data_IF_706107820054
#
_entry.id   IF_706107820054
#
_cell.length_a   1.000
_cell.length_b   1.000
_cell.length_c   1.000
_cell.angle_alpha   90.00
_cell.angle_beta   90.00
_cell.angle_gamma   90.00
#
_symmetry.space_group_name_H-M   'P 1'
#
loop_
_entity.id
_entity.type
_entity.pdbx_description
1 polymer ?
#
# COMPACT_ATOMS: atom_id res chain seq x y z
N UNK A 1 -15.71 12.56 -10.36
CA UNK A 1 -15.43 10.93 -10.44
C UNK A 1 -14.17 10.45 -10.81
N UNK A 2 -13.13 10.84 -10.56
CA UNK A 2 -11.57 10.88 -10.95
C UNK A 2 -11.31 10.51 -9.51
N UNK A 3 -11.47 10.46 -8.06
CA UNK A 3 -10.79 10.08 -7.03
C UNK A 3 -11.29 8.64 -7.12
N UNK A 4 -12.04 8.01 -7.61
CA UNK A 4 -12.11 6.01 -7.14
C UNK A 4 -11.10 5.44 -8.50
N UNK A 5 -10.76 5.77 -9.26
CA UNK A 5 -9.96 5.01 -10.01
C UNK A 5 -8.34 5.08 -9.31
N UNK A 6 -7.88 6.36 -9.13
CA UNK A 6 -6.69 6.30 -8.20
C UNK A 6 -6.69 5.70 -6.99
N UNK A 7 -7.43 5.19 -6.38
CA UNK A 7 -7.38 4.67 -5.26
C UNK A 7 -7.79 3.31 -5.55
N UNK A 8 -8.21 2.95 -6.28
CA UNK A 8 -8.29 1.19 -7.21
C UNK A 8 -7.23 0.92 -7.66
N UNK A 9 -6.56 1.43 -8.06
CA UNK A 9 -4.77 1.92 -8.18
C UNK A 9 -3.59 0.70 -7.87
N UNK A 10 -3.91 0.66 -6.61
CA UNK A 10 -2.99 -0.27 -5.81
C UNK A 10 -3.30 -1.02 -5.08
N UNK A 11 -5.01 -1.48 -5.08
CA UNK A 11 -5.49 -2.66 -5.27
C UNK A 11 -4.93 -3.51 -6.13
N UNK A 12 -5.34 -3.05 -7.55
CA UNK A 12 -4.96 -3.45 -8.78
C UNK A 12 -3.65 -4.32 -9.25
N UNK A 13 -2.73 -3.11 -8.47
CA UNK A 13 -1.60 -3.72 -8.81
C UNK A 13 -0.85 -4.42 -7.96
N UNK A 14 -1.52 -4.60 -6.79
CA UNK A 14 -1.12 -5.84 -5.33
C UNK A 14 -1.45 -7.27 -5.95
N UNK A 15 -3.15 -7.36 -6.27
CA UNK A 15 -3.29 -8.45 -7.04
C UNK A 15 -2.93 -8.77 -7.99
N UNK A 16 -2.61 -8.15 -9.34
CA UNK A 16 -1.60 -8.76 -10.33
C UNK A 16 -0.17 -8.76 -10.11
N UNK A 17 0.30 -8.50 -8.89
CA UNK A 17 1.61 -9.22 -8.81
C UNK A 17 1.63 -10.66 -7.89
N UNK A 18 0.30 -10.84 -7.03
CA UNK A 18 -0.09 -11.90 -6.61
C UNK A 18 -0.49 -13.04 -7.18
N UNK A 19 -0.87 -12.60 -8.78
CA UNK A 19 -1.75 -13.67 -9.28
C UNK A 19 -0.01 -13.82 -10.25
N UNK A 20 0.24 -13.34 -10.48
CA UNK A 20 1.65 -13.48 -11.82
C UNK A 20 2.87 -14.39 -10.52
N UNK A 21 2.56 -14.24 -9.11
CA UNK A 21 3.55 -14.92 -8.36
C UNK A 21 3.35 -16.32 -8.45
N UNK A 22 1.98 -16.41 -8.44
CA UNK A 22 1.26 -17.84 -8.19
C UNK A 22 1.23 -18.67 -9.52
N UNK A 23 1.20 -17.91 -10.30
CA UNK A 23 0.77 -18.57 -11.75
C UNK A 23 2.61 -19.02 -12.45
N UNK A 24 3.81 -18.56 -11.96
CA UNK A 24 4.45 -19.01 -12.04
C UNK A 24 5.17 -19.93 -11.41
N UNK A 25 5.18 -21.51 -11.41
CA UNK A 25 5.58 -22.75 -11.01
C UNK A 25 6.73 -22.38 -11.19
N UNK A 26 7.88 -22.51 -9.97
CA UNK A 26 9.29 -23.11 -10.30
C UNK A 26 9.68 -23.48 -8.52
N UNK A 27 10.15 -24.95 -9.66
CA UNK A 27 10.82 -25.73 -8.30
C UNK A 27 12.43 -25.04 -7.62
N UNK A 28 12.84 -24.28 -8.26
CA UNK A 28 14.10 -23.99 -7.70
C UNK A 28 14.13 -22.94 -6.81
N UNK A 29 14.70 -23.66 -5.39
CA UNK A 29 14.63 -22.39 -4.17
C UNK A 29 14.95 -21.37 -4.35
N UNK A 30 16.05 -20.70 -5.04
CA UNK A 30 16.49 -19.46 -5.04
C UNK A 30 15.31 -18.45 -5.76
N UNK A 31 14.82 -19.18 -6.85
CA UNK A 31 13.54 -18.22 -6.94
C UNK A 31 12.34 -18.00 -6.11
N UNK A 32 12.33 -19.47 -5.40
CA UNK A 32 11.29 -19.11 -4.45
C UNK A 32 11.65 -17.92 -3.24
N UNK A 33 12.74 -17.45 -2.94
CA UNK A 33 13.13 -16.89 -2.12
C UNK A 33 13.20 -15.39 -2.27
N UNK A 34 13.39 -15.15 -3.76
CA UNK A 34 13.74 -13.65 -4.69
C UNK A 34 11.81 -13.30 -4.66
N UNK A 35 10.80 -14.53 -5.01
CA UNK A 35 9.24 -13.92 -4.45
C UNK A 35 8.60 -13.77 -3.50
N UNK A 36 9.31 -14.41 -2.46
CA UNK A 36 8.47 -14.14 -0.72
C UNK A 36 9.15 -12.87 -0.46
N UNK A 37 10.39 -12.30 -1.19
CA UNK A 37 11.02 -10.96 -0.79
C UNK A 37 10.13 -10.16 -1.92
N UNK A 38 10.40 -10.17 -3.06
CA UNK A 38 9.07 -9.45 -4.27
C UNK A 38 7.47 -8.92 -3.45
N UNK A 39 7.00 -10.45 -2.72
CA UNK A 39 5.70 -10.64 -2.66
C UNK A 39 5.65 -9.46 -1.27
N UNK A 40 6.37 -9.57 -0.16
CA UNK A 40 6.71 -8.43 0.96
C UNK A 40 6.76 -7.25 0.73
N UNK A 41 7.46 -7.11 -0.43
CA UNK A 41 7.74 -5.39 -0.78
C UNK A 41 6.75 -4.72 -1.33
N UNK A 42 5.92 -5.45 -2.29
CA UNK A 42 4.72 -5.33 -2.74
C UNK A 42 3.40 -4.87 -1.61
N UNK A 43 3.42 -6.05 -0.65
CA UNK A 43 2.40 -6.10 -0.18
C UNK A 43 2.77 -4.40 1.38
N UNK A 44 3.91 -3.93 1.48
CA UNK A 44 4.54 -2.96 1.88
C UNK A 44 3.83 -1.72 1.35
N UNK A 45 4.14 -1.37 -0.22
CA UNK A 45 3.70 -0.39 -0.73
C UNK A 45 2.21 0.39 -0.58
N UNK A 46 1.62 -0.38 0.38
CA UNK A 46 0.13 0.17 0.97
C UNK A 46 0.22 1.14 2.40
N UNK A 47 1.43 0.46 2.90
CA UNK A 47 1.99 1.33 4.11
C UNK A 47 2.61 2.37 4.02
N UNK A 48 3.77 2.10 3.09
CA UNK A 48 4.61 3.15 2.88
C UNK A 48 3.93 4.32 2.45
N UNK A 49 2.91 4.19 1.27
CA UNK A 49 2.44 5.03 0.29
C UNK A 49 1.63 6.16 1.41
N UNK A 50 0.87 5.63 2.61
CA UNK A 50 0.20 6.68 3.64
C UNK A 50 1.35 7.64 4.11
N UNK A 51 2.36 6.70 4.46
CA UNK A 51 3.82 7.33 5.56
C UNK A 51 4.08 8.41 4.30
N UNK A 52 4.56 8.07 3.28
CA UNK A 52 5.41 8.99 2.40
C UNK A 52 3.89 10.36 2.39
N UNK A 53 3.08 10.24 1.82
CA UNK A 53 1.92 11.00 1.63
C UNK A 53 1.93 12.02 3.13
N UNK A 54 1.49 11.46 4.73
CA UNK A 54 2.18 12.29 5.47
C UNK A 54 3.45 13.00 5.92
N UNK A 55 4.26 12.51 5.35
CA UNK A 55 5.35 13.34 5.20
C UNK A 55 5.84 14.31 4.65
N UNK A 56 5.05 14.38 3.30
CA UNK A 56 5.72 14.95 2.21
C UNK A 56 4.60 16.09 1.87
N UNK A 57 3.03 15.40 2.31
CA UNK A 57 1.89 16.81 1.96
C UNK A 57 1.61 17.24 2.85
N UNK A 58 2.16 18.48 3.09
CA UNK A 58 1.97 19.33 4.43
C UNK A 58 -0.10 19.33 4.72
N UNK A 59 -0.70 19.65 3.72
CA UNK A 59 -2.65 20.15 3.65
C UNK A 59 -3.11 18.12 4.44
N UNK A 60 -2.29 17.47 3.92
CA UNK A 60 -2.45 15.97 3.81
C UNK A 60 -2.58 15.49 5.37
N UNK A 61 -1.36 15.34 5.78
CA UNK A 61 -1.02 15.66 6.76
C UNK A 61 -1.38 16.64 8.06
N UNK A 62 -1.83 17.91 7.98
CA UNK A 62 -2.53 19.00 8.56
C UNK A 62 -4.18 18.36 9.02
N UNK A 63 -4.98 17.55 8.01
CA UNK A 63 -6.22 16.91 8.08
C UNK A 63 -6.18 15.70 8.61
N UNK A 64 -4.85 14.80 8.56
CA UNK A 64 -4.98 13.50 9.30
C UNK A 64 -4.31 13.73 11.01
N UNK A 65 -3.98 14.59 11.55
CA UNK A 65 -3.71 15.03 12.69
C UNK A 65 -4.72 16.03 13.20
N UNK A 66 -5.48 16.82 12.77
CA UNK A 66 -6.70 17.32 13.06
C UNK A 66 -7.98 16.49 13.32
N UNK A 67 -7.96 15.19 12.45
CA UNK A 67 -9.00 14.73 12.40
C UNK A 67 -8.51 13.77 13.41
N UNK A 68 -7.52 13.41 14.05
CA UNK A 68 -6.83 13.12 15.28
C UNK A 68 -7.56 13.63 16.66
N UNK A 69 -7.33 14.60 16.83
CA UNK A 69 -7.73 15.56 17.74
C UNK A 69 -8.83 16.14 18.40
N UNK A 70 -9.76 16.31 17.08
CA UNK A 70 -11.18 16.21 17.41
C UNK A 70 -11.74 14.82 18.01
N UNK A 71 -11.12 13.48 17.74
CA UNK A 71 -11.84 12.32 18.29
C UNK A 71 -11.60 12.36 20.03
N UNK A 72 -10.80 13.37 20.81
CA UNK A 72 -10.66 13.33 22.02
C UNK A 72 -11.51 14.06 23.18
N UNK A 73 -12.04 14.92 22.01
CA UNK A 73 -13.49 15.99 22.89
C UNK A 73 -14.50 15.79 22.80
N UNK A 74 -15.60 14.43 23.07
CA UNK A 74 -16.82 14.38 23.30
C UNK A 74 -17.84 15.24 23.70
N UNK A 75 -17.78 16.31 24.02
CA UNK A 75 -18.68 17.15 23.83
C UNK A 75 -20.05 16.44 24.54
#
# INVERSE_FOLDING_TARGET
MASFSRAVVPFINQGGILFLTIYSKTNNNTTNIIRIMIYISFHLIPVFNPIICILTNTPYRNAVFKRSSSQINPQ
#
